data_IF_531583458194
#
_entry.id   IF_531583458194
#
_cell.length_a   1.000
_cell.length_b   1.000
_cell.length_c   1.000
_cell.angle_alpha   90.00
_cell.angle_beta   90.00
_cell.angle_gamma   90.00
#
_symmetry.space_group_name_H-M   'P 1'
#
loop_
_entity.id
_entity.type
_entity.pdbx_description
1 polymer ?
#
# COMPACT_ATOMS: atom_id res chain seq x y z
N UNK A 1 14.98 4.36 8.22
CA UNK A 1 15.11 2.97 9.02
C UNK A 1 14.77 1.82 7.76
N UNK A 2 16.04 0.74 7.43
CA UNK A 2 15.64 0.36 6.45
C UNK A 2 14.47 -0.43 6.48
N UNK A 3 13.50 -0.82 5.66
CA UNK A 3 12.04 -2.07 6.04
C UNK A 3 12.67 -3.47 6.07
N UNK A 4 14.18 -3.52 5.64
CA UNK A 4 14.30 -5.22 6.39
C UNK A 4 14.33 -5.22 7.79
N UNK A 5 15.49 -3.93 8.21
CA UNK A 5 15.71 -3.98 9.21
C UNK A 5 13.97 -3.87 10.54
N UNK A 6 13.31 -3.57 9.68
CA UNK A 6 12.18 -2.68 10.63
C UNK A 6 11.09 -3.88 10.62
N UNK A 7 11.08 -4.92 9.63
CA UNK A 7 10.36 -6.71 9.58
C UNK A 7 11.01 -7.16 10.58
N UNK A 8 12.52 -6.93 10.56
CA UNK A 8 13.14 -8.47 11.36
C UNK A 8 13.35 -8.08 12.55
N UNK A 9 12.97 -6.58 13.43
CA UNK A 9 12.93 -6.19 14.44
C UNK A 9 11.70 -6.65 15.21
N UNK A 10 10.52 -6.43 14.13
CA UNK A 10 8.89 -6.85 14.55
C UNK A 10 8.91 -8.42 14.46
N UNK A 11 9.67 -9.30 13.99
CA UNK A 11 9.76 -10.85 13.96
C UNK A 11 10.11 -11.87 14.99
N UNK A 12 11.58 -10.82 15.51
CA UNK A 12 11.96 -11.19 16.41
C UNK A 12 10.85 -10.82 17.92
N UNK A 13 10.16 -10.01 18.03
CA UNK A 13 9.32 -9.77 18.73
C UNK A 13 8.07 -10.99 18.82
N UNK A 14 7.82 -11.98 17.92
CA UNK A 14 6.95 -12.56 17.90
C UNK A 14 7.58 -13.86 18.79
N UNK A 15 6.52 -14.91 19.73
CA UNK A 15 6.88 -16.34 19.88
C UNK A 15 7.47 -17.18 18.90
N UNK A 16 8.69 -18.38 19.19
CA UNK A 16 9.13 -19.41 18.51
C UNK A 16 8.05 -19.87 17.38
N UNK A 17 8.15 -19.73 16.50
CA UNK A 17 7.41 -20.85 15.11
C UNK A 17 5.95 -20.11 14.85
N UNK A 18 5.96 -18.44 15.02
CA UNK A 18 4.67 -17.82 14.83
C UNK A 18 4.89 -17.75 13.25
N UNK A 19 5.88 -17.26 12.65
CA UNK A 19 6.35 -17.23 11.21
C UNK A 19 6.37 -18.74 10.48
N UNK A 20 5.74 -18.82 9.54
CA UNK A 20 6.08 -19.76 8.70
C UNK A 20 6.33 -19.70 7.06
N UNK A 21 7.47 -19.57 6.51
CA UNK A 21 7.91 -19.52 4.82
C UNK A 21 7.45 -20.44 4.33
N UNK A 22 7.31 -20.16 2.98
CA UNK A 22 6.94 -21.04 2.05
C UNK A 22 5.54 -22.34 2.00
N UNK A 23 4.67 -21.30 2.62
CA UNK A 23 3.32 -21.13 3.31
C UNK A 23 2.29 -20.52 2.14
N UNK A 24 1.71 -20.65 1.12
CA UNK A 24 1.32 -20.11 0.10
C UNK A 24 0.17 -20.13 0.45
N UNK A 25 -0.89 -19.51 0.74
CA UNK A 25 -2.46 -19.74 0.71
C UNK A 25 -3.48 -19.86 -0.96
N UNK A 26 -3.67 -21.29 -0.83
CA UNK A 26 -4.38 -21.83 -2.25
C UNK A 26 -6.10 -21.87 -1.82
N UNK A 27 -6.72 -21.93 -1.21
CA UNK A 27 -7.75 -22.06 -0.21
C UNK A 27 -8.56 -21.81 0.74
N UNK A 28 -9.90 -21.04 0.79
CA UNK A 28 -9.94 -20.59 2.25
C UNK A 28 -11.36 -21.36 2.44
N UNK A 29 -11.74 -22.04 3.12
CA UNK A 29 -13.02 -23.26 3.18
C UNK A 29 -13.13 -22.48 4.96
N UNK A 30 -14.94 -22.14 5.05
CA UNK A 30 -15.53 -21.86 6.22
C UNK A 30 -16.00 -23.28 6.64
N UNK A 31 -15.93 -23.76 7.86
CA UNK A 31 -16.48 -24.60 8.52
C UNK A 31 -17.55 -24.69 9.89
N UNK A 32 -18.50 -25.19 10.10
CA UNK A 32 -19.18 -25.54 11.68
C UNK A 32 -17.40 -25.55 12.30
N UNK A 33 -17.78 -25.31 13.67
CA UNK A 33 -16.99 -25.56 15.09
C UNK A 33 -17.30 -27.26 15.09
N UNK A 34 -15.93 -27.65 15.10
CA UNK A 34 -16.34 -28.96 15.65
C UNK A 34 -16.77 -29.31 16.92
N UNK A 35 -17.84 -30.04 17.65
CA UNK A 35 -18.32 -30.13 18.80
C UNK A 35 -19.41 -29.53 19.29
N UNK A 36 -20.72 -29.19 18.49
CA UNK A 36 -21.62 -28.64 18.75
C UNK A 36 -21.78 -27.13 19.91
N UNK A 37 -20.17 -26.65 18.95
CA UNK A 37 -20.55 -24.67 19.59
C UNK A 37 -20.94 -24.57 18.10
N UNK A 38 -21.99 -23.10 18.38
CA UNK A 38 -22.37 -22.61 17.08
C UNK A 38 -21.45 -21.35 16.47
N UNK A 39 -19.87 -21.31 16.70
CA UNK A 39 -18.80 -20.79 16.33
C UNK A 39 -18.55 -21.18 14.59
N UNK A 40 -18.38 -20.55 13.55
CA UNK A 40 -17.82 -20.59 12.47
C UNK A 40 -16.17 -21.28 12.87
N UNK A 41 -15.59 -21.95 12.40
CA UNK A 41 -14.42 -21.93 11.84
C UNK A 41 -13.95 -21.44 10.25
N UNK A 42 -12.62 -21.38 10.11
CA UNK A 42 -11.74 -21.15 8.79
C UNK A 42 -11.33 -21.90 8.86
N UNK A 43 -11.32 -23.26 7.29
CA UNK A 43 -10.19 -23.95 6.97
C UNK A 43 -9.33 -23.23 6.09
N UNK A 44 -7.65 -22.82 6.05
CA UNK A 44 -6.77 -22.48 4.76
C UNK A 44 -5.84 -23.58 4.20
N UNK A 45 -5.85 -23.49 2.62
CA UNK A 45 -5.47 -24.65 2.56
C UNK A 45 -4.08 -24.00 1.70
N UNK A 46 -2.65 -24.77 2.31
CA UNK A 46 -1.52 -24.13 1.28
C UNK A 46 -1.32 -25.25 0.34
N UNK A 47 -0.20 -24.62 -0.36
CA UNK A 47 -0.05 -25.27 -1.81
C UNK A 47 0.64 -26.14 -2.12
N UNK A 48 1.52 -26.99 -0.52
CA UNK A 48 2.22 -28.07 -0.42
C UNK A 48 1.39 -29.04 0.28
N UNK A 49 -0.16 -28.81 -0.01
CA UNK A 49 -1.31 -29.85 0.68
C UNK A 49 -1.96 -29.73 2.54
N UNK A 50 -0.94 -28.55 2.84
CA UNK A 50 -1.55 -28.50 4.72
C UNK A 50 -3.06 -27.90 4.66
N UNK A 51 -3.11 -27.99 5.48
CA UNK A 51 -4.92 -27.67 6.03
C UNK A 51 -4.51 -27.14 7.52
N UNK A 52 -4.56 -25.53 8.00
CA UNK A 52 -4.56 -24.86 8.89
C UNK A 52 -6.17 -24.78 9.34
N UNK A 53 -6.85 -25.16 10.23
CA UNK A 53 -8.06 -24.85 10.88
C UNK A 53 -7.58 -23.37 11.70
N UNK A 54 -8.50 -22.38 11.55
CA UNK A 54 -8.41 -21.50 12.40
C UNK A 54 -9.64 -20.63 13.07
N UNK A 55 -9.64 -20.00 14.18
CA UNK A 55 -11.22 -19.07 14.10
C UNK A 55 -10.74 -17.69 13.75
N UNK A 56 -10.00 -17.76 13.26
CA UNK A 56 -10.16 -15.97 12.36
C UNK A 56 -9.22 -16.15 11.23
N UNK A 57 -9.05 -15.64 10.51
CA UNK A 57 -8.44 -15.86 8.74
C UNK A 57 -7.73 -13.58 8.72
N UNK A 58 -7.04 -13.61 8.64
CA UNK A 58 -6.75 -12.27 8.59
C UNK A 58 -5.51 -12.02 7.21
N UNK A 59 -6.10 -11.54 6.02
CA UNK A 59 -5.83 -11.37 5.06
C UNK A 59 -4.96 -10.26 4.99
N UNK A 60 -3.39 -10.33 5.15
CA UNK A 60 -2.14 -9.24 4.93
C UNK A 60 -1.27 -9.75 3.68
N UNK A 61 -2.04 -10.07 2.81
CA UNK A 61 -1.23 -10.68 1.57
C UNK A 61 -1.36 -10.17 0.46
N UNK A 62 -1.09 -8.61 0.62
CA UNK A 62 -0.71 -7.44 -0.38
C UNK A 62 -1.64 -7.13 -1.43
N UNK A 63 -1.52 -6.61 -1.91
CA UNK A 63 -2.03 -5.24 -3.35
C UNK A 63 -2.61 -7.00 -3.91
N UNK A 64 -2.21 -7.93 -4.24
CA UNK A 64 -2.79 -8.84 -4.64
C UNK A 64 -3.05 -10.21 -4.09
N UNK A 65 -4.18 -9.69 -3.43
CA UNK A 65 -4.70 -10.61 -2.13
C UNK A 65 -5.86 -11.16 -2.42
N UNK A 66 -5.33 -12.72 -2.20
CA UNK A 66 -6.29 -13.86 -2.39
C UNK A 66 -7.79 -13.84 -1.11
N UNK A 67 -7.13 -13.05 -0.05
CA UNK A 67 -8.28 -13.32 1.00
C UNK A 67 -9.14 -12.38 0.63
N UNK A 68 -8.90 -11.25 0.02
CA UNK A 68 -9.75 -9.70 -0.27
C UNK A 68 -10.61 -10.23 -1.93
N UNK A 69 -9.89 -11.18 -2.63
CA UNK A 69 -10.71 -11.45 -3.59
C UNK A 69 -11.75 -13.08 -3.18
N UNK A 70 -11.41 -13.29 -2.25
CA UNK A 70 -11.86 -14.56 -1.48
C UNK A 70 -13.36 -13.63 -0.96
N UNK A 71 -13.45 -12.65 -0.30
CA UNK A 71 -14.46 -11.55 0.39
C UNK A 71 -15.34 -11.18 -0.67
N UNK A 72 -14.66 -11.14 -1.99
CA UNK A 72 -15.75 -10.49 -3.11
C UNK A 72 -15.24 -8.95 -3.35
N UNK A 73 -13.81 -8.61 -2.48
CA UNK A 73 -13.34 -7.36 -2.72
C UNK A 73 -13.14 -7.26 -4.09
N UNK A 74 -13.35 -5.97 -5.00
CA UNK A 74 -12.69 -5.39 -6.50
C UNK A 74 -11.14 -5.80 -6.47
N UNK A 75 -10.65 -5.64 -7.30
CA UNK A 75 -9.21 -6.23 -7.50
C UNK A 75 -8.95 -4.45 -7.63
N UNK A 76 -7.68 -4.08 -7.03
CA UNK A 76 -6.55 -2.91 -7.36
C UNK A 76 -6.98 -1.56 -8.89
N UNK A 77 -7.06 -0.94 -8.51
CA UNK A 77 -7.08 -0.28 -10.21
C UNK A 77 -5.78 0.02 -10.36
N UNK A 78 -4.85 0.15 -11.70
CA UNK A 78 -3.83 1.34 -11.83
C UNK A 78 -4.08 3.04 -11.58
N UNK A 79 -3.32 3.71 -11.31
CA UNK A 79 -3.37 4.91 -11.25
C UNK A 79 -2.65 5.62 -12.57
N UNK A 80 -2.24 4.52 -13.57
CA UNK A 80 -1.49 5.08 -15.30
C UNK A 80 -0.19 4.92 -15.11
N UNK A 81 0.42 5.33 -13.30
CA UNK A 81 1.48 5.82 -12.92
C UNK A 81 2.48 4.52 -12.99
N UNK A 82 4.03 4.69 -12.77
CA UNK A 82 4.83 3.61 -12.57
C UNK A 82 6.01 4.58 -11.55
N UNK A 83 6.56 3.48 -10.72
CA UNK A 83 7.68 4.14 -9.84
C UNK A 83 8.27 3.27 -10.68
N UNK A 84 9.96 3.98 -10.50
CA UNK A 84 11.07 3.53 -10.57
C UNK A 84 12.16 3.57 -9.44
N UNK A 85 12.59 2.55 -8.96
CA UNK A 85 13.83 2.30 -7.95
C UNK A 85 14.97 1.67 -8.22
N UNK A 86 16.36 2.38 -7.64
CA UNK A 86 16.91 2.06 -8.12
C UNK A 86 18.01 2.67 -7.05
N UNK A 87 19.53 1.87 -6.57
CA UNK A 87 20.73 2.85 -6.19
C UNK A 87 21.38 2.70 -6.56
N UNK A 88 22.27 4.19 -6.35
CA UNK A 88 23.40 4.70 -6.75
C UNK A 88 24.41 4.71 -5.92
N UNK A 89 25.53 4.18 -6.45
CA UNK A 89 26.58 3.97 -5.77
C UNK A 89 27.86 5.62 -5.70
N UNK A 90 27.86 6.92 -4.73
CA UNK A 90 28.27 7.62 -5.04
C UNK A 90 29.69 7.84 -3.84
N UNK A 91 30.89 7.34 -4.31
CA UNK A 91 31.95 7.09 -3.47
C UNK A 91 32.49 8.40 -2.71
N UNK A 92 32.60 9.67 -3.49
CA UNK A 92 32.66 11.02 -3.36
C UNK A 92 31.56 11.54 -2.57
N UNK A 93 30.20 11.45 -2.50
CA UNK A 93 29.05 12.14 -2.07
C UNK A 93 28.36 12.62 -3.25
N UNK A 94 27.04 12.62 -2.99
CA UNK A 94 26.21 13.39 -4.24
C UNK A 94 26.38 15.02 -4.68
N UNK A 95 26.32 16.34 -5.34
CA UNK A 95 26.64 17.45 -5.67
C UNK A 95 25.15 17.74 -5.98
N UNK A 96 24.40 17.60 -4.74
CA UNK A 96 23.27 18.14 -4.79
C UNK A 96 23.37 19.80 -3.66
N UNK A 97 24.26 19.67 -3.65
CA UNK A 97 24.65 21.55 -3.52
C UNK A 97 25.97 22.36 -4.08
N UNK A 98 26.29 21.08 -5.18
CA UNK A 98 27.37 22.12 -5.95
C UNK A 98 27.58 21.61 -7.56
N UNK A 99 27.56 22.32 -8.55
CA UNK A 99 28.02 22.08 -9.68
C UNK A 99 29.03 21.26 -10.11
N UNK A 100 28.71 20.11 -11.50
CA UNK A 100 29.69 20.09 -12.30
C UNK A 100 29.42 18.90 -12.93
N UNK A 101 29.78 19.16 -14.58
CA UNK A 101 30.73 18.48 -15.75
C UNK A 101 30.00 17.44 -16.35
N UNK A 102 30.17 17.38 -17.39
CA UNK A 102 30.14 15.95 -18.29
C UNK A 102 31.10 15.04 -18.94
N UNK A 103 30.36 13.76 -18.81
CA UNK A 103 30.71 13.46 -20.24
C UNK A 103 30.45 11.63 -20.22
N UNK A 104 29.55 11.06 -21.42
CA UNK A 104 29.69 9.93 -22.21
C UNK A 104 29.30 8.41 -20.93
N UNK A 105 28.63 7.32 -21.85
CA UNK A 105 28.21 7.01 -23.65
C UNK A 105 27.58 6.13 -23.00
N UNK A 106 26.18 5.57 -24.08
CA UNK A 106 25.63 4.22 -23.84
C UNK A 106 25.01 3.51 -23.21
N UNK A 107 24.21 4.06 -22.34
CA UNK A 107 22.80 2.88 -22.13
C UNK A 107 21.86 3.71 -21.77
N UNK A 108 21.71 5.37 -22.07
CA UNK A 108 21.06 6.61 -21.20
C UNK A 108 20.28 7.00 -21.71
N UNK A 109 19.81 6.43 -22.62
CA UNK A 109 18.37 6.86 -23.51
C UNK A 109 17.20 6.88 -23.07
N UNK A 110 17.00 5.76 -22.03
CA UNK A 110 15.66 5.45 -21.65
C UNK A 110 15.37 6.07 -19.94
N UNK A 111 16.92 6.17 -19.24
CA UNK A 111 16.69 7.24 -18.44
C UNK A 111 17.03 8.57 -18.25
N UNK A 112 17.62 8.74 -19.45
CA UNK A 112 18.08 10.56 -19.72
C UNK A 112 15.98 10.64 -19.90
N UNK A 113 15.82 9.55 -20.69
CA UNK A 113 13.93 10.10 -21.30
C UNK A 113 13.27 10.53 -20.25
N UNK A 114 13.42 9.79 -19.37
CA UNK A 114 12.62 9.94 -17.82
C UNK A 114 13.05 10.91 -17.13
N UNK A 115 14.36 11.43 -16.89
CA UNK A 115 15.30 12.30 -16.29
C UNK A 115 15.27 13.29 -16.83
N UNK A 116 14.51 13.35 -18.33
CA UNK A 116 15.20 14.81 -19.17
C UNK A 116 14.24 16.11 -18.93
N UNK A 117 12.95 16.20 -17.84
CA UNK A 117 12.96 16.88 -17.23
C UNK A 117 12.74 17.94 -16.06
N UNK A 118 14.20 16.81 -15.54
CA UNK A 118 14.79 16.88 -13.73
C UNK A 118 15.88 17.79 -14.15
N UNK A 119 16.50 18.50 -13.29
CA UNK A 119 17.97 19.24 -13.02
C UNK A 119 18.57 18.42 -13.19
N UNK A 120 20.04 19.07 -13.88
CA UNK A 120 20.95 18.54 -14.01
C UNK A 120 21.26 17.42 -12.91
N UNK A 121 21.60 17.85 -11.80
CA UNK A 121 22.22 17.08 -10.59
C UNK A 121 20.85 15.92 -10.33
N UNK A 122 20.04 15.83 -10.54
CA UNK A 122 19.33 14.38 -10.40
C UNK A 122 19.74 13.26 -11.92
N UNK A 123 19.83 13.74 -13.04
CA UNK A 123 20.92 13.16 -14.13
C UNK A 123 21.60 12.54 -13.99
N UNK A 124 22.76 13.47 -12.96
CA UNK A 124 23.73 13.16 -12.69
C UNK A 124 23.69 11.73 -11.79
N UNK A 125 23.08 11.21 -10.67
CA UNK A 125 22.14 10.40 -9.52
C UNK A 125 21.75 9.28 -10.78
N UNK A 126 21.31 9.11 -11.66
CA UNK A 126 20.35 8.43 -12.66
C UNK A 126 21.14 7.72 -13.47
N UNK A 127 22.32 8.70 -13.94
CA UNK A 127 23.58 8.63 -14.76
C UNK A 127 24.63 7.11 -14.07
N UNK A 128 24.68 7.38 -12.19
CA UNK A 128 25.55 6.40 -12.02
C UNK A 128 24.56 5.76 -10.82
N UNK A 129 23.40 5.29 -11.24
CA UNK A 129 22.61 3.95 -10.98
C UNK A 129 22.97 3.02 -11.70
N UNK A 130 23.10 2.36 -10.68
CA UNK A 130 22.99 0.61 -11.41
C UNK A 130 22.13 0.11 -12.34
N UNK A 131 21.94 0.13 -13.20
CA UNK A 131 20.72 0.08 -14.13
C UNK A 131 20.23 -1.44 -13.84
N UNK A 132 21.18 -2.69 -13.69
CA UNK A 132 20.73 -3.93 -13.16
C UNK A 132 19.94 -3.88 -11.89
N UNK A 133 19.84 -2.91 -10.54
CA UNK A 133 18.95 -2.77 -10.00
C UNK A 133 17.50 -2.26 -10.35
N UNK A 134 17.62 -1.22 -11.53
CA UNK A 134 15.98 -0.67 -11.46
C UNK A 134 14.93 -1.92 -11.37
N UNK A 135 14.41 -1.29 -10.27
CA UNK A 135 12.86 -1.74 -10.22
C UNK A 135 11.48 -0.74 -10.84
N UNK A 136 10.79 -1.62 -11.39
CA UNK A 136 9.67 -0.82 -12.07
C UNK A 136 8.61 -1.55 -11.40
N UNK A 137 7.36 -0.52 -11.16
CA UNK A 137 6.15 -1.15 -10.22
C UNK A 137 5.20 -0.27 -10.91
N UNK A 138 4.25 -0.59 -11.12
CA UNK A 138 2.72 -0.31 -11.94
C UNK A 138 1.95 0.49 -10.37
N UNK A 139 1.95 1.67 -10.13
CA UNK A 139 1.12 2.32 -8.76
C UNK A 139 -0.21 2.15 -8.77
N UNK A 140 -0.57 1.55 -8.07
CA UNK A 140 -1.78 0.52 -8.31
C UNK A 140 -2.54 1.07 -6.94
N UNK A 141 -3.94 1.43 -7.24
CA UNK A 141 -4.72 1.72 -5.87
C UNK A 141 -6.14 1.13 -5.76
N UNK A 142 -6.83 1.39 -4.52
CA UNK A 142 -8.32 0.49 -4.37
C UNK A 142 -9.18 1.72 -5.12
N UNK A 143 -10.25 1.30 -5.32
CA UNK A 143 -11.30 2.07 -5.69
C UNK A 143 -11.94 2.55 -4.73
N UNK A 144 -11.93 3.94 -4.51
CA UNK A 144 -12.59 4.42 -3.07
C UNK A 144 -14.35 4.03 -2.99
N UNK A 145 -14.63 3.74 -3.79
CA UNK A 145 -16.22 2.98 -3.95
C UNK A 145 -16.45 1.78 -3.44
N UNK A 146 -15.41 0.98 -3.61
CA UNK A 146 -14.94 -0.17 -3.33
C UNK A 146 -14.91 -0.16 -1.72
N UNK A 147 -13.73 0.88 -1.39
CA UNK A 147 -14.01 0.40 0.33
C UNK A 147 -14.93 0.73 1.15
N UNK A 148 -15.62 1.82 0.31
CA UNK A 148 -17.30 1.99 1.46
C UNK A 148 -18.30 1.62 1.11
N UNK A 149 -18.49 0.90 0.15
CA UNK A 149 -19.39 -0.07 0.23
C UNK A 149 -18.99 -1.74 -0.07
N UNK A 150 -18.08 -2.18 -0.37
CA UNK A 150 -17.73 -3.51 -0.45
C UNK A 150 -17.61 -4.72 0.98
N UNK A 151 -17.76 -5.64 0.79
CA UNK A 151 -17.46 -6.74 1.69
C UNK A 151 -16.06 -6.38 2.09
N UNK A 152 -15.83 -6.13 3.21
CA UNK A 152 -14.49 -6.49 3.80
C UNK A 152 -14.04 -7.54 5.03
N UNK A 153 -15.26 -8.30 5.12
CA UNK A 153 -15.17 -9.41 6.29
C UNK A 153 -16.46 -10.19 6.05
N UNK A 154 -16.08 -11.16 6.74
CA UNK A 154 -17.63 -12.11 7.12
C UNK A 154 -17.19 -12.48 8.89
N UNK A 155 -17.95 -13.97 9.14
CA UNK A 155 -17.82 -14.34 10.36
C UNK A 155 -16.62 -14.33 10.77
N UNK A 156 -15.61 -15.13 10.16
CA UNK A 156 -14.12 -15.44 10.32
C UNK A 156 -13.16 -14.89 9.43
N UNK A 157 -13.60 -14.00 8.68
CA UNK A 157 -12.64 -13.69 7.86
C UNK A 157 -12.31 -12.19 7.58
N UNK A 158 -11.11 -11.56 7.28
CA UNK A 158 -11.12 -10.11 7.29
C UNK A 158 -9.81 -9.99 6.54
N UNK A 159 -9.60 -8.25 6.27
CA UNK A 159 -8.05 -8.05 5.45
C UNK A 159 -7.85 -6.61 6.46
N UNK A 160 -6.24 -6.75 6.06
CA UNK A 160 -5.92 -5.41 6.69
C UNK A 160 -4.39 -4.76 5.53
N UNK A 161 -4.19 -3.70 5.87
CA UNK A 161 -2.70 -2.99 5.20
C UNK A 161 -2.71 -3.39 3.64
N UNK A 162 -2.19 -3.34 2.90
CA UNK A 162 -2.80 -3.40 1.46
C UNK A 162 -3.37 -4.73 1.01
N UNK A 163 -3.90 -5.21 1.76
CA UNK A 163 -5.05 -6.25 1.00
C UNK A 163 -5.76 -5.43 1.32
N UNK A 164 -6.51 -4.46 1.76
CA UNK A 164 -7.65 -3.92 2.62
C UNK A 164 -7.39 -2.99 1.57
N UNK A 165 -6.44 -2.02 1.30
CA UNK A 165 -6.32 -0.40 1.43
C UNK A 165 -5.60 -0.10 0.38
N UNK A 166 -5.05 -1.23 -0.40
CA UNK A 166 -3.62 -0.24 -1.72
C UNK A 166 -3.96 0.60 -1.83
N UNK A 167 -3.26 1.67 -1.79
CA UNK A 167 -2.88 3.03 -1.76
C UNK A 167 -1.24 3.18 -3.29
N UNK A 168 -1.18 4.69 -3.52
CA UNK A 168 -0.25 5.25 -4.02
C UNK A 168 0.50 5.66 -3.43
N UNK A 169 1.98 5.81 -3.18
CA UNK A 169 2.81 5.94 -2.57
C UNK A 169 2.75 7.61 -2.55
N UNK A 170 2.72 8.59 -3.09
CA UNK A 170 2.22 9.98 -2.90
C UNK A 170 2.27 10.42 -1.32
N UNK A 171 2.11 10.13 -0.15
CA UNK A 171 1.74 10.75 0.90
C UNK A 171 2.81 9.83 2.00
N UNK A 172 3.58 8.60 1.46
CA UNK A 172 4.19 7.37 2.17
C UNK A 172 3.18 6.74 3.77
N UNK A 173 1.95 6.60 3.30
CA UNK A 173 1.61 6.32 4.46
C UNK A 173 0.77 4.90 4.89
N UNK A 174 1.36 4.06 3.36
CA UNK A 174 0.55 3.01 3.57
C UNK A 174 1.20 1.77 4.62
N UNK A 175 2.77 1.86 4.83
CA UNK A 175 2.78 1.13 6.26
C UNK A 175 2.58 1.51 7.72
N UNK A 176 2.35 2.74 7.73
CA UNK A 176 1.76 3.34 9.12
C UNK A 176 0.22 2.97 8.83
N UNK A 177 -0.41 2.92 8.05
CA UNK A 177 -1.97 2.56 7.71
C UNK A 177 -1.61 1.24 8.21
N UNK A 178 -0.75 0.39 7.90
CA UNK A 178 -0.72 -1.27 8.19
C UNK A 178 -0.89 -1.70 9.40
N UNK A 179 0.41 -0.03 10.22
CA UNK A 179 0.12 -0.94 11.59
C UNK A 179 -0.69 -0.42 12.61
N UNK A 180 -1.27 0.90 12.03
CA UNK A 180 -2.42 1.12 13.20
C UNK A 180 -4.04 0.01 12.69
N UNK A 181 -3.87 -0.59 11.46
CA UNK A 181 -4.88 -1.86 11.18
C UNK A 181 -4.59 -2.97 12.42
N UNK A 182 -3.18 -3.02 12.13
CA UNK A 182 -2.70 -4.27 13.67
C UNK A 182 -3.73 -3.45 14.86
N UNK A 183 -3.23 -2.61 15.44
CA UNK A 183 -3.67 -1.84 16.69
C UNK A 183 -5.11 -2.05 17.14
N UNK A 184 -6.04 -1.58 15.58
CA UNK A 184 -7.10 -1.32 15.70
C UNK A 184 -8.22 -2.73 15.52
N UNK A 185 -7.57 -3.57 14.98
CA UNK A 185 -8.00 -5.02 15.23
C UNK A 185 -8.23 -5.74 16.16
N UNK A 186 -6.40 -5.47 16.63
CA UNK A 186 -6.23 -6.10 18.17
C UNK A 186 -7.34 -5.42 19.11
N UNK A 187 -7.44 -4.25 19.13
CA UNK A 187 -8.49 -3.64 20.42
C UNK A 187 -9.87 -4.21 20.20
N UNK A 188 -10.06 -4.26 18.76
CA UNK A 188 -11.83 -4.64 18.77
C UNK A 188 -11.69 -5.99 18.86
N UNK A 189 -11.03 -6.99 18.54
CA UNK A 189 -11.21 -8.15 18.91
C UNK A 189 -11.45 -8.72 20.51
N UNK A 190 -10.73 -7.47 20.85
CA UNK A 190 -10.16 -7.84 22.54
C UNK A 190 -11.39 -7.62 23.73
N UNK A 191 -12.25 -6.12 22.70
CA UNK A 191 -12.92 -5.21 23.33
C UNK A 191 -14.90 -6.10 23.01
N UNK A 192 -15.21 -7.15 22.09
CA UNK A 192 -16.43 -7.68 21.62
C UNK A 192 -16.83 -8.90 22.09
N UNK A 193 -17.68 -9.33 22.67
CA UNK A 193 -18.00 -10.61 22.61
C UNK A 193 -18.04 -11.59 21.77
N UNK A 194 -18.03 -11.06 20.48
CA UNK A 194 -17.96 -12.50 19.49
C UNK A 194 -16.90 -11.64 18.33
N UNK A 195 -15.68 -12.64 17.57
CA UNK A 195 -15.34 -12.58 16.44
C UNK A 195 -15.59 -11.85 15.28
N UNK A 196 -16.41 -12.03 14.70
CA UNK A 196 -17.14 -11.54 13.78
C UNK A 196 -17.77 -9.79 14.10
N UNK A 197 -18.11 -9.68 15.67
CA UNK A 197 -18.63 -8.12 16.34
C UNK A 197 -16.90 -7.56 16.47
N UNK A 198 -15.90 -7.57 16.73
CA UNK A 198 -14.56 -7.43 16.57
C UNK A 198 -14.32 -6.85 15.10
N UNK A 199 -14.15 -8.05 14.11
CA UNK A 199 -13.99 -7.60 12.76
C UNK A 199 -14.82 -6.33 12.17
N UNK A 200 -16.21 -6.51 12.37
CA UNK A 200 -17.05 -5.55 12.09
C UNK A 200 -16.35 -3.82 12.55
N UNK A 201 -16.55 -3.96 13.80
CA UNK A 201 -16.03 -3.29 14.54
C UNK A 201 -14.76 -2.78 13.50
N UNK A 202 -13.87 -3.31 13.84
CA UNK A 202 -12.23 -3.04 13.39
C UNK A 202 -12.52 -2.18 12.09
N UNK A 203 -13.86 -2.80 10.92
CA UNK A 203 -14.07 -2.66 9.56
C UNK A 203 -14.82 -1.22 9.37
N UNK A 204 -15.74 -1.23 10.54
CA UNK A 204 -16.49 -0.13 10.45
C UNK A 204 -15.20 1.34 11.09
N UNK A 205 -14.69 1.11 12.23
CA UNK A 205 -13.82 2.25 12.36
C UNK A 205 -12.35 2.91 11.41
N UNK A 206 -12.61 1.72 10.35
CA UNK A 206 -10.74 2.21 9.25
C UNK A 206 -11.46 2.53 7.98
N UNK A 207 -12.83 2.16 7.73
CA UNK A 207 -13.56 2.29 6.36
C UNK A 207 -13.34 3.47 6.07
N UNK A 208 -13.68 4.93 6.41
CA UNK A 208 -13.27 5.95 6.45
C UNK A 208 -12.33 7.02 5.98
N UNK A 209 -11.31 6.17 7.43
CA UNK A 209 -10.15 6.82 7.35
C UNK A 209 -9.30 5.97 6.04
N UNK A 210 -9.17 4.43 5.21
CA UNK A 210 -8.46 4.43 4.43
C UNK A 210 -9.03 4.76 3.40
N UNK A 211 -10.24 5.18 3.13
CA UNK A 211 -10.65 5.65 1.89
C UNK A 211 -10.14 6.51 1.62
N UNK A 212 -10.31 7.90 2.97
CA UNK A 212 -9.81 9.14 2.45
C UNK A 212 -8.49 9.15 2.61
N UNK A 213 -7.39 8.44 2.86
CA UNK A 213 -6.33 8.24 2.55
C UNK A 213 -5.73 7.71 1.28
N UNK A 214 -6.49 6.39 0.54
CA UNK A 214 -6.24 6.58 -0.38
C UNK A 214 -6.40 7.39 -1.86
N UNK A 215 -7.80 7.77 -1.78
CA UNK A 215 -8.51 9.06 -2.12
C UNK A 215 -7.09 10.62 -2.43
N UNK A 216 -6.53 10.67 -1.14
CA UNK A 216 -5.82 11.62 -0.90
C UNK A 216 -4.48 11.41 -1.37
N UNK A 217 -3.96 10.12 -1.49
CA UNK A 217 -2.70 9.52 -2.28
C UNK A 217 -2.62 9.98 -3.71
N UNK A 218 -3.58 9.65 -4.04
CA UNK A 218 -4.19 9.68 -5.66
C UNK A 218 -4.61 10.99 -5.87
N UNK A 219 -4.73 11.58 -5.49
CA UNK A 219 -4.90 13.41 -5.40
C UNK A 219 -3.86 14.15 -5.31
N UNK A 220 -2.74 13.41 -4.07
CA UNK A 220 -1.31 14.30 -4.13
C UNK A 220 -0.60 13.78 -5.27
N UNK A 221 -0.57 12.32 -5.70
CA UNK A 221 0.07 11.89 -6.70
C UNK A 221 0.34 13.09 -8.23
N UNK A 222 -1.33 13.18 -8.29
CA UNK A 222 -1.50 14.08 -9.48
C UNK A 222 -1.07 15.47 -9.58
N UNK A 223 -0.97 15.78 -8.35
CA UNK A 223 -0.66 17.36 -8.25
C UNK A 223 0.63 17.54 -8.29
N UNK A 224 1.46 16.55 -7.78
CA UNK A 224 2.70 16.59 -7.61
C UNK A 224 3.70 16.00 -9.15
N UNK A 225 3.15 15.55 -9.82
CA UNK A 225 3.18 15.20 -11.76
C UNK A 225 2.91 16.24 -12.06
N UNK A 226 2.29 17.58 -11.70
CA UNK A 226 1.46 18.69 -12.64
C UNK A 226 0.13 17.93 -13.39
N UNK A 227 -0.30 17.82 -12.76
CA UNK A 227 -1.63 18.32 -13.88
C UNK A 227 -2.52 19.55 -14.33
N UNK A 228 -1.03 20.41 -13.99
CA UNK A 228 -0.95 21.62 -15.10
C UNK A 228 -0.34 21.53 -16.47
N UNK A 229 0.12 20.43 -17.39
CA UNK A 229 0.31 20.30 -18.19
C UNK A 229 -0.81 20.77 -19.25
N UNK A 230 -2.22 20.90 -19.25
CA UNK A 230 -3.05 21.28 -19.74
C UNK A 230 -3.15 22.58 -19.77
N UNK A 231 -3.15 23.33 -21.26
CA UNK A 231 -3.47 24.47 -21.57
C UNK A 231 -4.90 24.74 -21.79
N UNK A 232 -5.41 26.21 -21.50
CA UNK A 232 -6.95 26.67 -21.55
C UNK A 232 -7.50 26.46 -19.84
N UNK A 233 -9.13 25.97 -20.35
CA UNK A 233 -9.75 26.46 -19.48
C UNK A 233 -9.89 25.19 -18.29
N UNK A 234 -9.39 23.51 -18.66
CA UNK A 234 -9.22 23.00 -18.24
C UNK A 234 -8.35 22.70 -17.31
N UNK A 235 -6.81 23.09 -17.83
CA UNK A 235 -6.09 23.73 -17.04
C UNK A 235 -6.21 24.70 -15.89
N UNK A 236 -6.94 25.68 -16.13
CA UNK A 236 -7.50 26.45 -15.67
C UNK A 236 -8.43 26.17 -14.09
N UNK A 237 -9.30 25.30 -14.58
CA UNK A 237 -10.47 24.12 -13.66
C UNK A 237 -9.51 23.30 -12.52
N UNK A 238 -8.27 23.13 -13.02
CA UNK A 238 -7.43 22.43 -12.77
C UNK A 238 -6.36 22.90 -11.52
N UNK A 239 -5.93 23.90 -12.19
CA UNK A 239 -4.90 25.24 -10.95
C UNK A 239 -6.01 25.57 -10.38
N UNK A 240 -7.42 25.74 -10.12
CA UNK A 240 -8.30 26.47 -9.14
C UNK A 240 -8.68 25.06 -8.19
N UNK A 241 -8.62 23.57 -8.67
CA UNK A 241 -9.44 22.83 -7.62
C UNK A 241 -8.05 22.60 -6.71
N UNK A 242 -7.16 22.30 -7.71
CA UNK A 242 -5.47 22.34 -7.09
C UNK A 242 -5.39 23.42 -5.43
N UNK A 243 -5.57 24.47 -6.51
CA UNK A 243 -5.13 25.88 -5.21
C UNK A 243 -6.61 26.18 -4.70
N UNK A 244 -7.66 26.01 -4.54
CA UNK A 244 -8.77 26.38 -3.90
C UNK A 244 -9.50 25.25 -2.86
N UNK A 245 -9.29 24.10 -3.22
CA UNK A 245 -10.19 22.73 -3.07
C UNK A 245 -8.77 22.23 -2.24
N UNK A 246 -8.23 21.58 -3.22
CA UNK A 246 -6.82 20.33 -2.73
C UNK A 246 -6.25 21.25 -1.50
N UNK A 247 -5.54 22.54 -1.35
CA UNK A 247 -4.49 23.05 -0.92
C UNK A 247 -6.03 23.53 0.45
N UNK A 248 -6.72 24.19 0.31
CA UNK A 248 -7.64 24.68 1.66
C UNK A 248 -8.23 23.92 2.15
N UNK A 249 -9.22 22.42 1.76
CA UNK A 249 -9.77 21.71 2.59
C UNK A 249 -9.71 20.23 2.69
N UNK A 250 -8.61 19.59 1.54
CA UNK A 250 -7.61 18.40 1.33
C UNK A 250 -7.01 18.48 1.88
N UNK A 251 -5.81 19.14 2.00
CA UNK A 251 -4.57 18.93 2.03
C UNK A 251 -4.59 18.88 3.76
N UNK A 252 -5.21 20.05 4.35
CA UNK A 252 -5.02 20.46 5.94
C UNK A 252 -5.72 18.79 6.24
N UNK A 253 -6.56 18.46 6.07
CA UNK A 253 -7.33 17.33 6.57
C UNK A 253 -6.03 15.99 6.67
N UNK A 254 -5.45 15.81 5.44
CA UNK A 254 -4.64 14.61 5.02
C UNK A 254 -2.91 14.75 6.32
N UNK A 255 -2.61 16.14 6.45
CA UNK A 255 -1.92 16.74 6.91
C UNK A 255 -2.23 16.47 8.46
N UNK A 256 -3.36 16.52 8.90
CA UNK A 256 -3.99 16.09 10.46
C UNK A 256 -3.91 14.62 10.62
N UNK A 257 -4.04 14.11 9.67
CA UNK A 257 -4.22 12.43 9.73
C UNK A 257 -2.45 11.56 9.34
N UNK A 258 -1.69 12.64 9.20
CA UNK A 258 -0.33 11.93 9.10
C UNK A 258 0.23 12.23 10.33
#
# INVERSE_FOLDING_TARGET
MDRKALLQALAEELPPATIRFSSKLVSIDPEPAAGGDSSETVVVRLDDGTAIRAKVLIGCDGVHSVVARWLGMSEPVTSGRSAVRGLSVLPGGHSLKQELRQERSSQHEVTDNLARHMPAEFLDVVRHSDLNNLSWAPLLYQNPWSLLTGTTTSETVTVAGDAFHPMTPDIAQGGCSALEDAIILARALSRTATRAEGMASYVAERRWRVTWMVVGAYLSGWVQQGGTNNGGMLGYMIKWFRDWIFYRFVFPRLSDTM
#
